data_IF_807200548003
#
_entry.id   IF_807200548003
#
_cell.length_a   1.000
_cell.length_b   1.000
_cell.length_c   1.000
_cell.angle_alpha   90.00
_cell.angle_beta   90.00
_cell.angle_gamma   90.00
#
_symmetry.space_group_name_H-M   'P 1'
#
loop_
_entity.id
_entity.type
_entity.pdbx_description
1 polymer ?
#
# COMPACT_ATOMS: atom_id res chain seq x y z
N UNK A 1 8.14 10.25 46.28
CA UNK A 1 9.18 10.78 46.59
C UNK A 1 8.72 12.24 45.97
N UNK A 2 8.35 13.42 46.77
CA UNK A 2 8.29 14.81 46.14
C UNK A 2 9.49 15.24 45.68
N UNK A 3 9.78 16.21 44.36
CA UNK A 3 11.26 16.29 44.11
C UNK A 3 11.13 17.71 44.68
N UNK A 4 12.62 18.03 45.98
CA UNK A 4 13.07 19.18 46.08
C UNK A 4 13.14 20.12 45.07
N UNK A 5 12.18 21.08 44.96
CA UNK A 5 12.65 22.41 43.95
C UNK A 5 13.85 22.92 43.99
N UNK A 6 14.04 23.07 45.22
CA UNK A 6 14.86 23.75 45.97
C UNK A 6 16.72 23.88 45.67
N UNK A 7 16.99 22.37 45.25
CA UNK A 7 18.03 21.79 44.60
C UNK A 7 18.60 22.40 43.20
N UNK A 8 17.71 22.52 43.15
CA UNK A 8 17.46 23.39 41.09
C UNK A 8 17.78 24.41 41.23
N UNK A 9 17.40 25.61 42.20
CA UNK A 9 17.23 27.18 41.95
C UNK A 9 19.20 27.29 42.80
N UNK A 10 19.88 26.47 43.70
CA UNK A 10 21.07 26.80 44.21
C UNK A 10 21.96 26.49 43.22
N UNK A 11 21.47 25.34 41.88
CA UNK A 11 22.53 25.54 40.95
C UNK A 11 22.54 26.66 39.82
N UNK A 12 21.45 26.72 39.97
CA UNK A 12 21.29 28.14 38.86
C UNK A 12 21.87 29.78 39.62
N UNK A 13 22.03 29.76 40.86
CA UNK A 13 22.90 31.21 41.05
C UNK A 13 24.37 31.61 41.41
N UNK A 14 24.84 30.58 40.51
CA UNK A 14 26.22 30.52 40.25
C UNK A 14 26.54 30.75 38.80
N UNK A 15 25.51 30.87 37.74
CA UNK A 15 25.96 31.23 36.14
C UNK A 15 26.19 32.69 36.16
N UNK A 16 27.40 32.93 35.74
CA UNK A 16 27.57 34.71 35.03
C UNK A 16 26.13 35.00 34.11
N UNK A 17 25.83 36.22 34.41
CA UNK A 17 24.73 36.71 33.33
C UNK A 17 25.38 37.02 32.08
N UNK A 18 25.31 36.30 30.86
CA UNK A 18 25.71 36.42 29.34
C UNK A 18 25.16 37.97 29.04
N UNK A 19 26.23 38.98 28.96
CA UNK A 19 26.16 39.86 28.25
C UNK A 19 26.13 39.89 26.91
N UNK A 20 25.58 40.91 26.35
CA UNK A 20 25.24 40.74 24.77
C UNK A 20 26.12 42.04 24.20
N UNK A 21 27.05 42.21 24.06
CA UNK A 21 27.97 43.10 23.22
C UNK A 21 28.71 42.68 21.88
N UNK A 22 28.32 43.54 20.89
CA UNK A 22 29.03 43.22 19.38
C UNK A 22 30.28 43.72 19.02
N UNK A 23 31.60 42.51 19.32
CA UNK A 23 32.85 43.20 19.04
C UNK A 23 33.94 42.38 18.33
N UNK A 24 33.98 42.37 17.09
CA UNK A 24 34.80 41.22 16.11
C UNK A 24 36.29 40.89 17.07
N UNK A 25 36.11 39.51 16.90
CA UNK A 25 37.87 39.27 17.89
C UNK A 25 37.33 37.76 16.77
N UNK A 26 38.43 37.97 15.79
CA UNK A 26 39.50 37.28 14.88
C UNK A 26 39.84 35.90 15.50
N UNK A 27 38.74 34.44 15.68
CA UNK A 27 39.65 33.48 15.96
C UNK A 27 39.10 32.09 14.79
N UNK A 28 40.00 31.87 14.17
CA UNK A 28 40.28 30.60 13.22
C UNK A 28 40.01 29.63 14.20
N UNK A 29 38.89 28.94 14.55
CA UNK A 29 38.81 27.39 14.38
C UNK A 29 37.40 26.89 14.76
N UNK A 30 36.08 27.20 14.39
CA UNK A 30 34.90 26.93 14.32
C UNK A 30 35.22 25.52 12.96
N UNK A 31 34.20 24.90 14.04
CA UNK A 31 34.16 23.05 12.53
C UNK A 31 33.02 23.92 11.75
N UNK A 32 32.82 23.92 10.66
CA UNK A 32 31.92 24.52 9.47
C UNK A 32 31.14 24.05 10.44
N UNK A 33 29.66 24.94 10.58
CA UNK A 33 28.49 24.64 10.61
C UNK A 33 27.78 23.42 9.90
N UNK A 34 27.57 22.55 10.80
CA UNK A 34 26.88 21.54 9.99
C UNK A 34 26.06 21.52 9.12
N UNK A 35 26.08 22.27 8.00
CA UNK A 35 25.35 22.48 7.05
C UNK A 35 24.76 20.95 6.48
N UNK A 36 24.00 20.50 6.96
CA UNK A 36 23.02 19.23 6.14
C UNK A 36 22.63 20.13 4.78
N UNK A 37 23.03 19.50 3.83
CA UNK A 37 22.84 19.81 2.51
C UNK A 37 21.18 19.79 2.66
N UNK A 38 20.39 20.92 2.80
CA UNK A 38 19.23 20.74 2.30
C UNK A 38 18.89 19.20 1.48
N UNK A 39 18.03 18.40 1.98
CA UNK A 39 18.14 17.21 0.60
C UNK A 39 17.29 17.45 0.09
N UNK A 40 18.45 17.44 -1.18
CA UNK A 40 17.80 17.78 -2.48
C UNK A 40 16.51 16.88 -2.45
N UNK A 41 15.16 18.02 -2.05
CA UNK A 41 13.76 17.07 -1.99
C UNK A 41 13.43 16.29 -3.50
N UNK A 42 13.84 15.59 -3.30
CA UNK A 42 14.35 14.69 -5.21
C UNK A 42 12.65 15.29 -5.44
N UNK A 43 13.33 14.87 -7.35
CA UNK A 43 12.01 15.64 -7.78
C UNK A 43 10.57 14.90 -7.94
N UNK A 44 10.66 13.40 -6.81
CA UNK A 44 9.54 12.42 -6.35
C UNK A 44 9.19 13.24 -5.18
N UNK A 45 9.68 13.82 -4.27
CA UNK A 45 8.94 14.59 -3.12
C UNK A 45 7.83 15.94 -3.58
N UNK A 46 8.60 16.48 -4.64
CA UNK A 46 7.62 17.69 -5.70
C UNK A 46 6.46 17.09 -5.96
N UNK A 47 6.31 15.76 -6.15
CA UNK A 47 5.17 15.40 -7.21
C UNK A 47 4.26 14.83 -6.06
N UNK A 48 4.52 14.84 -4.60
CA UNK A 48 3.63 14.67 -3.30
C UNK A 48 3.23 15.71 -2.84
N UNK A 49 3.30 17.36 -3.41
CA UNK A 49 3.24 18.43 -2.44
C UNK A 49 1.56 18.52 -1.80
N UNK A 50 0.47 17.28 -1.85
CA UNK A 50 -0.88 17.70 -2.00
C UNK A 50 -0.62 16.62 -0.62
N UNK A 51 0.36 15.74 -0.28
CA UNK A 51 0.21 14.46 0.46
C UNK A 51 0.93 13.73 1.28
N UNK A 52 0.51 13.90 2.71
CA UNK A 52 1.25 13.79 3.67
C UNK A 52 1.36 12.34 4.14
N UNK A 53 1.79 11.35 2.99
CA UNK A 53 2.22 9.92 3.13
C UNK A 53 3.04 9.78 4.48
N UNK A 54 2.79 8.45 5.62
CA UNK A 54 3.45 7.84 6.92
C UNK A 54 3.45 6.48 6.21
N UNK A 55 4.36 5.38 6.82
CA UNK A 55 4.12 3.94 7.10
C UNK A 55 4.03 4.26 8.83
N UNK A 56 2.46 3.03 8.72
CA UNK A 56 2.78 1.92 9.47
C UNK A 56 2.59 0.87 9.69
N UNK A 57 2.40 0.14 10.82
CA UNK A 57 2.10 -1.54 10.79
C UNK A 57 0.53 -1.19 10.64
N UNK A 58 0.61 -2.73 9.81
CA UNK A 58 -0.94 -3.14 9.64
C UNK A 58 -1.20 -3.99 11.08
N UNK A 59 -3.04 -4.01 11.23
CA UNK A 59 -2.96 -4.95 12.10
C UNK A 59 -4.22 -5.64 11.65
N UNK A 60 -4.92 -6.00 12.43
CA UNK A 60 -6.40 -7.28 12.15
C UNK A 60 -7.49 -5.64 12.11
N UNK A 61 -7.65 -4.86 12.14
CA UNK A 61 -8.11 -3.34 11.81
C UNK A 61 -8.35 -3.00 10.62
N UNK A 62 -7.20 -3.11 9.95
CA UNK A 62 -6.71 -2.90 8.47
C UNK A 62 -7.23 -3.68 7.93
N UNK A 63 -7.49 -5.17 7.83
CA UNK A 63 -7.52 -6.66 7.15
C UNK A 63 -8.52 -6.15 5.95
N UNK A 64 -10.02 -5.40 6.57
CA UNK A 64 -10.95 -4.53 5.24
C UNK A 64 -10.48 -3.31 4.63
N UNK A 65 -9.52 -2.55 4.97
CA UNK A 65 -8.87 -1.74 4.01
C UNK A 65 -8.10 -2.08 3.02
N UNK A 66 -7.36 -3.12 3.69
CA UNK A 66 -6.56 -3.96 2.79
C UNK A 66 -7.24 -4.98 1.56
N UNK A 67 -8.15 -5.41 1.84
CA UNK A 67 -8.88 -6.26 1.04
C UNK A 67 -9.84 -5.13 0.22
N UNK A 68 -9.79 -3.97 0.26
CA UNK A 68 -10.55 -2.77 -0.53
C UNK A 68 -10.00 -2.74 -1.33
N UNK A 69 -8.55 -2.64 -1.11
CA UNK A 69 -7.40 -1.73 -1.80
C UNK A 69 -6.97 -2.68 -2.96
N UNK A 70 -6.87 -4.22 -2.68
CA UNK A 70 -6.52 -5.15 -3.20
C UNK A 70 -7.02 -5.51 -4.21
N UNK A 71 -8.22 -5.70 -4.33
CA UNK A 71 -10.08 -5.54 -5.04
C UNK A 71 -10.07 -4.05 -6.40
N UNK A 72 -9.60 -3.34 -5.31
CA UNK A 72 -9.53 -1.66 -6.44
C UNK A 72 -7.74 -1.93 -7.14
N UNK A 73 -7.17 -2.08 -7.02
CA UNK A 73 -5.36 -2.18 -7.31
C UNK A 73 -5.38 -3.12 -8.11
N UNK A 74 -6.13 -4.39 -8.05
CA UNK A 74 -5.63 -6.03 -9.01
C UNK A 74 -7.28 -6.04 -9.55
N UNK A 75 -6.48 -6.79 -10.82
CA UNK A 75 -7.79 -7.79 -11.56
C UNK A 75 -7.78 -9.02 -10.56
N UNK A 76 -9.11 -9.30 -10.75
CA UNK A 76 -9.69 -10.66 -9.56
C UNK A 76 -8.89 -11.78 -9.86
N UNK A 77 -7.99 -11.93 -10.75
CA UNK A 77 -7.20 -13.07 -10.60
C UNK A 77 -5.42 -12.87 -10.00
N UNK A 78 -5.17 -12.01 -9.75
CA UNK A 78 -4.17 -11.24 -9.48
C UNK A 78 -3.96 -10.71 -8.13
N UNK A 79 -5.62 -10.58 -7.38
CA UNK A 79 -5.53 -10.00 -5.76
C UNK A 79 -4.89 -11.43 -4.91
N UNK A 80 -4.16 -10.45 -3.96
CA UNK A 80 -3.30 -11.89 -3.02
C UNK A 80 -4.82 -12.41 -1.75
N UNK A 81 -5.79 -11.60 -2.12
CA UNK A 81 -7.03 -11.85 -1.05
C UNK A 81 -7.83 -13.35 -1.70
N UNK A 82 -8.00 -13.51 -2.77
CA UNK A 82 -9.07 -14.53 -3.03
C UNK A 82 -8.70 -16.00 -3.18
N UNK A 83 -9.33 -16.75 -2.78
CA UNK A 83 -9.09 -18.35 -2.48
C UNK A 83 -10.17 -18.49 -4.02
N UNK A 84 -9.37 -18.96 -4.91
CA UNK A 84 -10.23 -19.05 -6.56
C UNK A 84 -11.27 -20.35 -6.02
N UNK A 85 -12.27 -20.16 -5.94
CA UNK A 85 -13.08 -21.05 -5.84
C UNK A 85 -13.57 -21.11 -7.55
N UNK A 86 -13.04 -22.54 -8.11
CA UNK A 86 -13.30 -22.91 -9.42
C UNK A 86 -14.28 -22.70 -9.50
N UNK A 87 -15.04 -21.57 -10.14
CA UNK A 87 -15.92 -21.62 -12.08
C UNK A 87 -15.26 -20.73 -12.51
N UNK A 88 -15.41 -21.28 -13.91
CA UNK A 88 -15.93 -20.77 -14.91
C UNK A 88 -16.29 -19.67 -15.11
N UNK A 89 -16.13 -18.33 -16.01
CA UNK A 89 -17.28 -17.92 -16.86
C UNK A 89 -15.88 -16.70 -17.76
N UNK A 90 -16.19 -17.38 -19.29
CA UNK A 90 -14.68 -16.66 -19.54
C UNK A 90 -15.58 -15.17 -20.04
N UNK A 91 -14.94 -13.86 -19.85
CA UNK A 91 -14.79 -12.57 -20.31
C UNK A 91 -14.34 -12.50 -21.24
N UNK A 92 -14.88 -11.87 -22.75
CA UNK A 92 -14.35 -11.68 -23.46
C UNK A 92 -13.42 -10.24 -23.42
N UNK A 93 -11.91 -10.40 -24.46
CA UNK A 93 -11.51 -9.21 -24.36
C UNK A 93 -12.22 -8.47 -25.53
N UNK A 94 -12.77 -7.46 -25.34
CA UNK A 94 -13.28 -6.30 -26.53
C UNK A 94 -14.23 -5.23 -26.22
N UNK A 95 -13.81 -3.99 -25.73
CA UNK A 95 -14.35 -2.78 -26.72
C UNK A 95 -13.23 -1.44 -26.01
N UNK A 96 -12.72 -1.53 -26.48
CA UNK A 96 -11.96 -0.52 -27.59
C UNK A 96 -12.65 0.04 -29.04
N UNK A 97 -13.13 1.26 -29.21
CA UNK A 97 -13.39 1.77 -30.19
C UNK A 97 -14.59 1.12 -30.92
N UNK A 98 -15.86 1.67 -30.82
CA UNK A 98 -16.58 1.90 -31.98
C UNK A 98 -17.83 3.08 -31.64
N UNK A 99 -16.92 4.16 -31.81
CA UNK A 99 -17.59 5.68 -31.67
C UNK A 99 -16.90 5.85 -33.62
N UNK A 100 -18.10 5.13 -34.89
CA UNK A 100 -18.65 5.94 -36.02
C UNK A 100 -18.85 5.05 -36.37
N UNK A 101 -19.94 5.04 -37.43
CA UNK A 101 -20.68 4.79 -38.44
C UNK A 101 -21.37 3.76 -38.42
N UNK A 102 -22.78 3.52 -38.06
CA UNK A 102 -23.76 2.87 -38.77
C UNK A 102 -25.58 3.90 -38.90
N UNK A 103 -25.57 5.28 -39.96
CA UNK A 103 -26.70 5.67 -39.54
C UNK A 103 -26.65 5.55 -41.30
N UNK A 104 -27.41 4.61 -42.15
CA UNK A 104 -28.00 4.36 -43.73
C UNK A 104 -28.51 3.51 -43.50
N UNK A 105 -29.48 2.99 -44.12
CA UNK A 105 -30.52 2.60 -44.42
C UNK A 105 -31.45 1.68 -42.74
N UNK A 106 -32.53 2.25 -42.42
CA UNK A 106 -33.78 1.71 -42.19
C UNK A 106 -34.80 2.80 -42.97
N UNK A 107 -35.49 1.94 -43.73
CA UNK A 107 -36.44 2.57 -44.97
C UNK A 107 -37.85 2.45 -44.00
N UNK A 108 -38.36 3.39 -43.32
CA UNK A 108 -39.79 3.81 -42.89
C UNK A 108 -40.83 3.44 -43.59
N UNK A 109 -41.93 2.72 -43.34
CA UNK A 109 -43.07 2.99 -43.97
C UNK A 109 -44.25 3.97 -43.09
N UNK A 110 -44.49 4.40 -43.49
CA UNK A 110 -45.64 5.72 -43.16
C UNK A 110 -46.88 5.25 -42.50
N UNK A 111 -47.27 6.55 -41.50
CA UNK A 111 -48.02 6.21 -40.91
C UNK A 111 -48.86 7.01 -39.75
N UNK A 112 -49.25 7.69 -39.86
CA UNK A 112 -50.32 8.72 -38.93
C UNK A 112 -49.52 9.13 -37.70
N UNK A 113 -49.68 10.80 -37.56
CA UNK A 113 -49.40 11.13 -36.37
C UNK A 113 -50.65 11.58 -35.71
N UNK A 114 -50.65 11.90 -34.19
CA UNK A 114 -50.79 12.90 -34.19
C UNK A 114 -50.42 13.82 -32.53
N UNK A 115 -49.63 14.98 -32.48
CA UNK A 115 -49.04 16.25 -32.08
C UNK A 115 -48.35 15.86 -30.71
N UNK A 116 -47.35 17.07 -30.64
CA UNK A 116 -46.32 16.65 -30.21
C UNK A 116 -45.86 16.87 -28.64
N UNK A 117 -46.44 17.17 -27.78
CA UNK A 117 -46.41 17.72 -25.95
C UNK A 117 -46.55 16.42 -24.79
N UNK A 118 -46.60 15.20 -25.23
CA UNK A 118 -47.01 14.40 -23.89
C UNK A 118 -46.20 12.76 -24.31
N UNK A 119 -44.86 13.05 -25.31
CA UNK A 119 -44.31 12.00 -25.25
C UNK A 119 -42.25 12.56 -25.49
N UNK A 120 -42.15 13.75 -24.42
CA UNK A 120 -41.21 14.26 -24.13
C UNK A 120 -40.66 13.79 -22.49
N UNK A 121 -41.53 13.54 -21.55
CA UNK A 121 -41.37 13.10 -20.58
C UNK A 121 -41.11 11.30 -19.92
N UNK A 122 -41.43 10.82 -20.87
CA UNK A 122 -41.34 8.79 -20.43
C UNK A 122 -40.43 8.84 -21.41
N UNK A 123 -39.32 9.29 -21.83
CA UNK A 123 -37.74 9.12 -22.37
C UNK A 123 -36.56 9.72 -21.89
N UNK A 124 -36.89 10.09 -20.28
CA UNK A 124 -35.58 10.77 -19.95
C UNK A 124 -35.51 9.68 -18.37
N UNK A 125 -36.55 9.03 -18.35
CA UNK A 125 -36.70 8.38 -16.93
C UNK A 125 -35.60 6.86 -16.77
N UNK A 126 -35.15 6.52 -17.21
CA UNK A 126 -34.74 5.16 -17.55
C UNK A 126 -33.07 5.18 -17.94
N UNK A 127 -32.47 5.80 -17.43
CA UNK A 127 -31.04 5.69 -17.75
C UNK A 127 -29.58 6.51 -16.75
N UNK A 128 -30.53 6.30 -15.20
CA UNK A 128 -29.56 6.18 -14.30
C UNK A 128 -30.00 5.50 -13.24
N UNK A 129 -29.87 4.07 -13.01
CA UNK A 129 -30.07 3.09 -11.97
C UNK A 129 -28.45 3.25 -11.18
N UNK A 130 -28.55 3.84 -10.00
CA UNK A 130 -26.92 3.92 -9.17
C UNK A 130 -27.50 2.41 -8.41
N UNK A 131 -27.40 1.48 -9.08
CA UNK A 131 -27.44 -0.10 -7.79
C UNK A 131 -26.44 -0.74 -8.35
N UNK A 132 -25.14 -0.26 -7.87
CA UNK A 132 -23.74 -1.06 -7.22
C UNK A 132 -22.80 -0.40 -7.02
N UNK A 133 -22.95 0.74 -6.03
CA UNK A 133 -22.27 0.46 -4.69
C UNK A 133 -22.41 -0.62 -3.87
N UNK A 134 -22.28 -1.24 -4.01
CA UNK A 134 -22.12 -2.62 -2.39
C UNK A 134 -21.90 -1.67 -1.74
N UNK A 135 -22.92 -2.26 -0.77
CA UNK A 135 -22.33 -1.72 0.88
C UNK A 135 -21.16 -2.52 1.44
N UNK A 136 -20.36 -1.90 1.28
CA UNK A 136 -18.59 -2.14 2.34
C UNK A 136 -19.54 -2.51 3.91
N UNK A 137 -20.15 -3.80 4.26
CA UNK A 137 -20.27 -3.66 5.55
C UNK A 137 -20.95 -5.40 5.20
N UNK A 138 -19.92 -6.19 4.57
CA UNK A 138 -19.88 -7.78 4.64
C UNK A 138 -18.79 -7.93 5.90
N UNK A 139 -19.34 -8.52 6.95
CA UNK A 139 -18.82 -9.12 7.86
C UNK A 139 -17.02 -9.95 7.30
N UNK A 140 -16.06 -10.23 7.75
CA UNK A 140 -14.91 -10.45 7.63
C UNK A 140 -14.83 -12.15 7.32
N UNK A 141 -15.78 -13.15 7.38
CA UNK A 141 -16.09 -14.02 7.24
C UNK A 141 -15.39 -14.93 6.08
N UNK A 142 -15.04 -14.38 4.78
CA UNK A 142 -14.59 -15.20 3.33
C UNK A 142 -13.85 -14.95 3.16
N UNK A 143 -12.43 -14.66 4.07
CA UNK A 143 -11.34 -14.00 3.91
C UNK A 143 -9.96 -15.03 4.42
N UNK A 144 -9.76 -15.85 4.66
CA UNK A 144 -8.78 -16.42 5.69
C UNK A 144 -7.56 -16.05 4.91
N UNK A 145 -6.92 -15.50 3.77
CA UNK A 145 -5.35 -14.82 3.50
C UNK A 145 -5.10 -14.28 4.72
N UNK A 146 -5.08 -12.69 3.65
CA UNK A 146 -5.21 -12.09 4.44
C UNK A 146 -5.55 -11.81 6.14
N UNK A 147 -6.20 -12.05 6.66
CA UNK A 147 -6.86 -11.94 8.01
C UNK A 147 -5.52 -12.99 8.66
N UNK A 148 -5.00 -14.04 8.08
CA UNK A 148 -4.45 -15.38 8.61
C UNK A 148 -2.89 -14.44 8.38
N UNK A 149 -2.19 -13.58 7.22
CA UNK A 149 -1.08 -12.87 7.56
C UNK A 149 -1.09 -11.71 7.71
N UNK A 150 -1.61 -11.07 8.32
CA UNK A 150 -1.89 -9.88 9.24
C UNK A 150 -1.89 -10.27 11.00
N UNK A 151 -2.38 -11.46 11.40
CA UNK A 151 -2.78 -12.17 12.88
C UNK A 151 -1.14 -12.88 12.88
N UNK A 152 -0.63 -13.69 11.94
CA UNK A 152 0.99 -14.22 12.42
C UNK A 152 2.09 -13.59 12.16
N UNK A 153 1.91 -12.76 11.32
CA UNK A 153 2.86 -11.93 10.11
C UNK A 153 2.48 -10.21 10.37
N UNK A 154 1.72 -9.76 11.52
CA UNK A 154 1.55 -8.37 11.53
C UNK A 154 2.97 -7.23 11.44
N UNK A 155 3.92 -8.03 12.15
CA UNK A 155 5.31 -7.05 11.75
C UNK A 155 6.07 -6.51 10.60
N UNK A 156 5.73 -7.64 9.70
CA UNK A 156 6.40 -7.63 8.35
C UNK A 156 5.73 -7.21 7.39
N UNK A 157 4.28 -6.58 7.81
CA UNK A 157 3.09 -5.90 7.03
C UNK A 157 3.33 -4.29 7.69
N UNK A 158 2.87 -3.34 6.52
CA UNK A 158 3.35 -2.65 6.38
C UNK A 158 2.30 -1.48 5.62
N UNK A 159 1.47 -0.53 6.17
CA UNK A 159 0.30 0.61 4.95
C UNK A 159 1.19 1.53 5.05
N UNK A 160 0.83 2.57 4.24
CA UNK A 160 1.41 3.61 3.81
C UNK A 160 0.25 4.43 3.68
N UNK A 161 -0.15 5.40 4.86
CA UNK A 161 -1.29 6.54 5.07
C UNK A 161 -1.14 7.70 5.18
N UNK A 162 -2.31 8.17 4.42
CA UNK A 162 -2.18 9.59 4.39
C UNK A 162 -3.22 9.80 5.31
N UNK A 163 -3.82 11.25 5.66
CA UNK A 163 -5.06 11.63 6.49
C UNK A 163 -5.19 12.90 5.65
N UNK A 164 -6.99 13.08 5.51
CA UNK A 164 -7.26 13.94 4.74
C UNK A 164 -9.03 14.32 5.13
N UNK A 165 -9.80 15.50 5.21
CA UNK A 165 -10.43 16.39 5.48
C UNK A 165 -11.27 15.79 4.19
N UNK A 166 -12.72 15.65 4.17
CA UNK A 166 -13.83 15.75 3.62
C UNK A 166 -13.63 16.94 2.82
N UNK A 167 -13.22 18.39 3.00
CA UNK A 167 -13.13 18.91 2.31
C UNK A 167 -12.10 19.10 1.28
N UNK A 168 -10.69 18.60 1.42
CA UNK A 168 -10.23 18.07 0.44
C UNK A 168 -10.30 18.20 -0.82
N UNK A 169 -9.71 18.77 -1.53
CA UNK A 169 -9.90 19.31 -3.27
C UNK A 169 -8.84 17.51 -3.98
N UNK A 170 -9.33 17.42 -5.16
CA UNK A 170 -9.02 15.87 -6.05
C UNK A 170 -9.29 14.72 -6.07
N UNK A 171 -8.41 14.05 -6.11
CA UNK A 171 -8.68 12.68 -5.61
C UNK A 171 -8.94 11.76 -4.69
N UNK A 172 -7.88 12.61 -3.84
CA UNK A 172 -8.18 12.16 -2.33
C UNK A 172 -9.15 12.67 -1.60
N UNK A 173 -10.10 13.75 -1.93
CA UNK A 173 -11.29 14.15 -1.02
C UNK A 173 -12.24 13.32 -1.55
N UNK A 174 -12.44 12.82 -3.10
CA UNK A 174 -13.38 12.21 -4.05
C UNK A 174 -13.59 10.97 -3.08
N UNK A 175 -12.42 10.11 -2.83
CA UNK A 175 -11.85 9.35 -2.25
C UNK A 175 -12.62 9.05 -0.52
N UNK A 176 -12.38 10.29 0.25
CA UNK A 176 -12.77 10.25 1.44
C UNK A 176 -14.34 10.68 1.36
N UNK A 177 -14.82 10.84 0.61
CA UNK A 177 -16.39 10.89 0.03
C UNK A 177 -17.26 9.71 0.03
N UNK A 178 -16.51 8.80 -0.95
CA UNK A 178 -17.10 7.81 -1.38
C UNK A 178 -16.98 6.55 -0.75
N UNK A 179 -16.20 6.64 0.69
CA UNK A 179 -16.23 5.87 1.52
C UNK A 179 -16.44 6.01 3.23
N UNK A 180 -16.51 5.22 3.69
CA UNK A 180 -16.22 5.59 5.58
C UNK A 180 -15.04 4.82 5.68
N UNK A 181 -14.01 5.77 6.41
CA UNK A 181 -12.37 5.99 6.89
C UNK A 181 -12.44 5.88 8.21
N UNK A 182 -11.50 5.53 8.90
CA UNK A 182 -11.37 5.95 10.69
C UNK A 182 -10.78 7.12 10.55
N UNK A 183 -11.20 7.42 11.76
CA UNK A 183 -10.68 8.66 12.38
C UNK A 183 -9.04 8.86 12.74
N UNK A 184 -8.02 10.16 11.99
CA UNK A 184 -6.15 9.50 12.58
C UNK A 184 -6.47 9.93 14.35
N UNK A 185 -7.23 10.49 14.96
CA UNK A 185 -7.30 10.67 16.03
C UNK A 185 -8.70 10.61 16.87
N UNK A 186 -9.40 10.55 18.42
CA UNK A 186 -10.34 10.91 19.10
C UNK A 186 -10.41 12.22 19.16
N UNK A 187 -9.64 13.45 19.03
CA UNK A 187 -9.69 14.68 18.79
C UNK A 187 -10.34 15.39 17.89
N UNK A 188 -9.91 14.80 16.48
CA UNK A 188 -10.72 15.54 15.38
C UNK A 188 -11.05 13.59 14.27
N UNK A 189 -12.31 14.03 14.83
CA UNK A 189 -13.32 12.86 14.28
C UNK A 189 -13.57 13.05 12.84
N UNK A 190 -13.13 14.32 12.01
CA UNK A 190 -12.96 15.00 10.46
C UNK A 190 -11.93 13.99 9.97
N UNK A 191 -10.82 14.67 10.05
CA UNK A 191 -9.63 13.97 9.85
C UNK A 191 -9.40 12.27 9.87
N UNK A 192 -9.71 12.18 8.32
CA UNK A 192 -9.62 10.65 8.04
C UNK A 192 -8.17 10.11 7.72
N UNK A 193 -7.91 8.89 7.87
CA UNK A 193 -6.75 7.85 8.06
C UNK A 193 -7.30 7.09 6.68
N UNK A 194 -6.38 7.56 5.34
CA UNK A 194 -6.59 6.61 4.27
C UNK A 194 -5.87 6.06 4.10
N UNK A 195 -5.70 4.62 3.61
CA UNK A 195 -4.48 3.61 3.48
C UNK A 195 -4.12 3.85 1.47
N UNK A 196 -3.32 4.60 1.45
CA UNK A 196 -2.65 4.38 -0.28
C UNK A 196 -2.21 3.12 -0.69
N UNK A 197 -1.49 2.66 0.19
CA UNK A 197 -0.77 1.28 -0.61
C UNK A 197 -0.35 0.75 0.79
N UNK A 198 -0.07 -0.95 1.03
CA UNK A 198 0.20 -1.79 1.47
C UNK A 198 1.60 -2.81 1.11
N UNK A 199 1.86 -3.60 1.93
CA UNK A 199 2.97 -4.99 1.77
C UNK A 199 2.32 -5.71 2.84
N UNK A 200 1.87 -6.53 1.95
CA UNK A 200 1.73 -7.62 3.24
C UNK A 200 3.30 -8.99 2.75
N UNK A 201 3.44 -9.35 4.01
CA UNK A 201 4.25 -10.63 3.53
C UNK A 201 4.72 -11.44 4.55
N UNK A 202 5.04 -12.83 4.64
CA UNK A 202 5.48 -13.72 5.41
C UNK A 202 6.69 -14.08 5.51
N UNK A 203 7.09 -15.19 6.60
CA UNK A 203 8.82 -15.46 6.56
C UNK A 203 7.88 -17.31 6.41
N UNK A 204 9.55 -17.64 5.63
CA UNK A 204 9.08 -19.08 4.77
C UNK A 204 11.04 -19.76 5.30
N UNK A 205 10.83 -20.73 4.91
CA UNK A 205 12.54 -21.29 5.25
C UNK A 205 12.56 -21.63 3.66
N UNK A 206 12.45 -21.76 2.73
CA UNK A 206 12.81 -21.62 1.44
C UNK A 206 13.47 -20.73 1.61
N UNK A 207 14.20 -20.62 0.64
CA UNK A 207 14.78 -19.69 -0.47
C UNK A 207 14.10 -18.58 -1.17
N UNK A 208 13.22 -19.04 -2.02
CA UNK A 208 11.59 -18.49 -2.98
C UNK A 208 10.96 -18.75 -2.70
N UNK A 209 9.73 -17.97 -3.10
CA UNK A 209 8.11 -18.00 -2.49
C UNK A 209 7.79 -19.38 -3.34
N UNK A 210 7.68 -20.28 -2.76
CA UNK A 210 6.94 -21.51 -3.12
C UNK A 210 5.31 -21.77 -2.76
N UNK A 211 4.52 -22.62 -3.55
CA UNK A 211 2.86 -22.60 -2.98
C UNK A 211 3.04 -23.00 -1.71
N UNK A 212 3.83 -23.67 -0.76
CA UNK A 212 3.75 -23.95 0.71
C UNK A 212 4.07 -22.57 1.59
N UNK A 213 5.09 -21.79 0.49
CA UNK A 213 4.84 -20.64 1.30
C UNK A 213 3.49 -19.63 1.59
N UNK A 214 2.93 -19.92 -0.17
CA UNK A 214 1.86 -19.05 -0.22
C UNK A 214 0.33 -20.04 0.19
N UNK A 215 0.09 -20.95 0.34
CA UNK A 215 -0.54 -21.34 1.03
C UNK A 215 -0.79 -21.13 2.60
N UNK A 216 -2.24 -21.37 2.83
CA UNK A 216 -2.67 -21.23 4.59
C UNK A 216 -2.89 -22.59 4.94
N UNK A 217 -2.60 -23.18 6.17
CA UNK A 217 -3.04 -24.16 6.93
C UNK A 217 -4.30 -23.76 6.98
N UNK A 218 -4.91 -25.20 6.94
CA UNK A 218 -6.49 -25.43 7.98
C UNK A 218 -6.82 -24.57 9.30
N UNK A 219 -6.10 -24.67 9.75
CA UNK A 219 -6.24 -25.20 11.42
C UNK A 219 -5.65 -24.30 11.89
N UNK A 220 -5.24 -23.12 11.11
CA UNK A 220 -4.23 -21.79 11.87
C UNK A 220 -4.75 -21.15 12.97
N UNK A 221 -6.63 -21.20 13.02
CA UNK A 221 -6.92 -20.66 13.97
C UNK A 221 -7.17 -21.23 15.16
N UNK A 222 -6.74 -22.59 15.31
CA UNK A 222 -7.10 -23.16 16.41
C UNK A 222 -5.75 -23.92 17.30
N UNK A 223 -4.55 -24.02 16.03
CA UNK A 223 -3.24 -24.68 16.30
C UNK A 223 -1.99 -23.82 15.88
N UNK A 224 -1.04 -23.03 16.73
CA UNK A 224 -0.44 -21.99 16.05
C UNK A 224 0.79 -22.49 16.39
N UNK A 225 1.50 -22.99 14.88
CA UNK A 225 2.47 -23.70 15.17
C UNK A 225 4.03 -22.72 14.68
N UNK A 226 5.15 -23.09 15.57
CA UNK A 226 6.43 -22.26 15.28
C UNK A 226 7.24 -22.17 13.89
N UNK A 227 7.01 -23.42 13.32
CA UNK A 227 7.89 -23.92 12.33
C UNK A 227 7.06 -24.70 11.67
N UNK A 228 5.33 -24.16 10.95
CA UNK A 228 4.52 -25.42 10.11
C UNK A 228 5.56 -25.42 8.54
N UNK A 229 4.90 -26.99 8.11
CA UNK A 229 5.22 -27.20 6.93
C UNK A 229 5.08 -26.02 5.95
N UNK A 230 3.94 -25.61 6.37
CA UNK A 230 2.71 -24.62 5.22
C UNK A 230 2.32 -23.39 5.86
N UNK A 231 2.41 -22.21 4.48
CA UNK A 231 2.43 -20.47 5.54
C UNK A 231 3.69 -19.92 5.86
N UNK A 232 3.11 -19.46 6.91
CA UNK A 232 4.26 -18.47 8.08
C UNK A 232 4.85 -19.58 9.07
N UNK A 233 6.31 -19.14 8.73
CA UNK A 233 7.33 -19.64 9.62
C UNK A 233 8.13 -18.80 10.29
N UNK A 234 8.19 -18.91 11.50
CA UNK A 234 8.73 -17.78 12.66
C UNK A 234 10.30 -17.82 12.11
N UNK A 235 10.48 -18.95 12.17
CA UNK A 235 12.32 -19.99 12.11
C UNK A 235 12.74 -18.80 10.49
N UNK A 236 12.04 -19.20 9.46
CA UNK A 236 12.65 -18.95 8.21
C UNK A 236 13.14 -17.67 7.84
N UNK A 237 13.92 -18.04 7.47
CA UNK A 237 14.87 -16.84 7.05
C UNK A 237 14.86 -15.76 5.82
N UNK A 238 13.76 -16.45 4.81
CA UNK A 238 13.56 -15.70 3.96
C UNK A 238 12.05 -15.15 4.14
N UNK A 239 11.93 -13.54 3.94
CA UNK A 239 10.68 -12.99 3.87
C UNK A 239 10.11 -12.90 2.50
N UNK A 240 9.11 -13.42 2.29
CA UNK A 240 7.94 -14.01 1.23
C UNK A 240 7.16 -12.45 0.97
N UNK A 241 7.37 -11.46 0.25
CA UNK A 241 6.55 -10.70 -0.51
C UNK A 241 5.40 -10.85 -0.93
N UNK A 242 4.01 -10.97 -0.75
CA UNK A 242 3.48 -11.52 -1.16
C UNK A 242 2.55 -10.87 -2.05
N UNK A 243 2.06 -9.08 -1.74
CA UNK A 243 0.96 -8.43 -1.51
C UNK A 243 1.70 -6.96 -1.76
N UNK A 244 2.11 -6.29 -3.01
CA UNK A 244 2.55 -5.01 -2.62
C UNK A 244 1.35 -4.38 -3.71
N UNK A 245 0.09 -3.74 -2.69
CA UNK A 245 -0.57 -2.57 -3.35
C UNK A 245 -0.39 -1.26 -3.27
N UNK A 246 -1.04 -0.57 -4.82
CA UNK A 246 -1.28 1.11 -4.24
C UNK A 246 -2.18 1.26 -5.05
N UNK A 247 -2.65 1.90 -4.93
CA UNK A 247 -4.77 2.72 -4.90
C UNK A 247 -4.15 3.26 -6.74
N UNK A 248 -4.96 3.42 -7.41
CA UNK A 248 -4.91 3.71 -8.56
C UNK A 248 -5.16 4.76 -8.97
N UNK A 249 -5.35 5.33 -8.39
CA UNK A 249 -5.62 7.21 -8.42
C UNK A 249 -4.22 7.58 -8.38
N UNK A 250 -3.27 7.04 -7.20
CA UNK A 250 -2.29 7.53 -6.65
C UNK A 250 -1.36 7.22 -7.50
N UNK A 251 -0.80 6.40 -8.53
CA UNK A 251 -0.24 5.39 -9.08
C UNK A 251 0.89 6.85 -10.05
N UNK A 252 1.66 6.24 -10.54
CA UNK A 252 3.17 7.66 -11.26
C UNK A 252 3.57 8.41 -10.11
N UNK A 253 3.02 8.51 -8.63
CA UNK A 253 3.81 9.58 -7.92
C UNK A 253 4.92 8.77 -6.99
N UNK A 254 5.29 7.93 -7.61
CA UNK A 254 6.67 7.03 -6.89
C UNK A 254 6.61 6.32 -5.73
N UNK A 255 5.28 6.48 -5.00
CA UNK A 255 4.75 6.12 -3.54
C UNK A 255 5.44 4.43 -3.63
N UNK A 256 4.47 3.74 -4.32
CA UNK A 256 5.20 2.26 -4.39
C UNK A 256 6.60 1.95 -4.35
N UNK A 257 7.55 2.85 -4.84
CA UNK A 257 8.49 2.49 -4.55
C UNK A 257 9.14 2.86 -3.21
N UNK A 258 8.59 4.48 -2.70
CA UNK A 258 8.68 5.20 -1.53
C UNK A 258 8.45 3.72 -0.69
N UNK A 259 7.31 2.95 -0.19
CA UNK A 259 6.75 2.34 0.35
C UNK A 259 7.84 0.79 0.31
N UNK A 260 8.17 0.56 -0.95
CA UNK A 260 9.28 -1.10 -1.12
C UNK A 260 10.04 -0.40 -0.72
N UNK A 261 11.17 0.15 -0.65
CA UNK A 261 12.60 0.40 0.00
C UNK A 261 12.20 1.09 1.19
N UNK A 262 11.35 1.57 1.77
CA UNK A 262 11.17 2.06 3.49
C UNK A 262 11.20 0.51 4.14
N UNK A 263 9.85 0.07 3.36
CA UNK A 263 9.95 -1.58 4.12
C UNK A 263 11.30 -2.39 3.93
N UNK A 264 11.92 -2.57 2.91
CA UNK A 264 13.03 -3.17 2.52
C UNK A 264 14.08 -2.70 3.73
N UNK A 265 14.12 -1.19 3.30
CA UNK A 265 15.06 -0.88 4.94
C UNK A 265 14.89 -1.26 6.36
N UNK A 266 13.53 -1.18 6.52
CA UNK A 266 13.11 -2.08 8.05
C UNK A 266 13.21 -3.20 7.98
N UNK A 267 13.06 -4.31 7.06
CA UNK A 267 13.66 -5.80 6.95
C UNK A 267 14.98 -5.79 7.46
N UNK A 268 15.74 -5.43 6.73
CA UNK A 268 17.15 -5.06 6.84
C UNK A 268 17.68 -4.75 8.23
N UNK A 269 17.15 -3.69 9.04
CA UNK A 269 17.76 -3.04 10.40
C UNK A 269 16.96 -3.93 11.17
N UNK A 270 15.74 -4.73 11.10
CA UNK A 270 15.14 -5.54 11.64
C UNK A 270 16.30 -6.76 12.11
N UNK A 271 16.79 -7.09 11.25
CA UNK A 271 18.02 -8.26 10.80
C UNK A 271 16.67 -9.49 11.22
N UNK A 272 16.38 -9.63 11.23
CA UNK A 272 14.89 -10.75 11.14
C UNK A 272 15.16 -11.77 9.80
N UNK A 273 15.79 -11.67 9.05
CA UNK A 273 15.74 -12.48 7.97
C UNK A 273 16.97 -12.26 7.19
N UNK A 274 17.49 -12.83 6.49
CA UNK A 274 18.76 -13.19 5.56
C UNK A 274 18.41 -12.65 4.04
N UNK A 275 17.29 -12.53 3.56
CA UNK A 275 16.92 -12.46 2.14
C UNK A 275 14.98 -11.95 2.55
N UNK A 276 14.67 -11.38 1.35
CA UNK A 276 12.76 -10.81 0.35
C UNK A 276 13.22 -11.47 -0.41
N UNK A 277 12.18 -12.49 -0.60
CA UNK A 277 11.66 -12.95 -2.10
C UNK A 277 10.71 -12.88 -2.42
N UNK A 278 10.32 -12.31 -3.98
CA UNK A 278 9.61 -12.46 -4.39
C UNK A 278 8.47 -13.11 -5.88
N UNK A 279 7.57 -12.95 -5.76
CA UNK A 279 7.19 -13.42 -7.34
C UNK A 279 6.66 -12.30 -7.89
N UNK A 280 6.58 -11.77 -9.20
CA UNK A 280 6.47 -10.96 -9.96
C UNK A 280 5.75 -11.22 -11.63
N UNK A 281 5.13 -10.49 -12.34
CA UNK A 281 4.95 -10.46 -13.62
C UNK A 281 6.29 -10.14 -14.12
N UNK A 282 6.69 -10.88 -15.16
CA UNK A 282 7.21 -10.21 -16.40
C UNK A 282 7.77 -8.90 -16.49
N UNK A 283 5.95 -7.91 -16.98
CA UNK A 283 6.39 -6.42 -17.41
C UNK A 283 6.79 -5.67 -15.89
N UNK A 284 7.10 -6.41 -14.57
CA UNK A 284 7.28 -5.59 -13.34
C UNK A 284 8.83 -6.27 -13.27
N UNK A 285 9.39 -6.63 -13.75
CA UNK A 285 11.02 -7.07 -13.50
C UNK A 285 11.61 -5.77 -13.15
N UNK A 286 11.22 -4.93 -14.30
CA UNK A 286 12.05 -3.66 -14.58
C UNK A 286 11.90 -2.69 -12.86
N UNK A 287 10.70 -2.99 -12.04
CA UNK A 287 10.34 -2.01 -11.07
C UNK A 287 11.29 -2.27 -9.95
N UNK A 288 11.36 -3.93 -9.80
CA UNK A 288 11.67 -4.21 -8.46
C UNK A 288 13.51 -4.25 -8.96
N UNK A 289 14.36 -4.52 -10.43
CA UNK A 289 15.44 -3.93 -10.49
C UNK A 289 16.03 -3.09 -9.93
N UNK A 290 15.14 -1.80 -10.00
CA UNK A 290 15.45 -0.51 -9.46
C UNK A 290 15.18 -0.32 -8.26
N UNK A 291 14.64 -1.38 -7.55
CA UNK A 291 14.65 -1.56 -5.95
C UNK A 291 15.73 -2.54 -5.24
N UNK A 292 16.94 -2.94 -6.43
CA UNK A 292 17.83 -3.78 -5.73
C UNK A 292 17.39 -5.43 -6.08
N UNK A 293 15.79 -6.05 -6.40
CA UNK A 293 16.09 -7.11 -6.21
C UNK A 293 16.61 -7.65 -7.33
N UNK A 294 16.87 -8.92 -7.57
CA UNK A 294 17.83 -9.54 -8.67
C UNK A 294 16.89 -10.58 -9.52
N UNK A 295 16.87 -10.98 -10.96
CA UNK A 295 16.05 -11.92 -11.12
C UNK A 295 16.80 -13.36 -11.41
N UNK A 296 16.00 -13.81 -10.68
CA UNK A 296 16.51 -15.23 -10.61
C UNK A 296 16.23 -16.43 -11.84
N UNK A 297 14.71 -16.12 -12.22
CA UNK A 297 13.95 -17.12 -13.36
C UNK A 297 12.72 -16.95 -13.58
N UNK A 298 12.26 -17.57 -14.08
CA UNK A 298 11.09 -18.63 -14.31
C UNK A 298 10.57 -19.37 -12.96
N UNK A 299 9.41 -18.91 -12.05
CA UNK A 299 9.04 -19.06 -10.93
C UNK A 299 8.43 -20.68 -11.07
N UNK A 300 8.27 -21.83 -10.40
CA UNK A 300 6.97 -23.03 -9.64
C UNK A 300 6.59 -22.79 -9.34
N UNK A 301 6.33 -21.26 -8.54
CA UNK A 301 4.84 -21.48 -7.99
C UNK A 301 3.31 -20.96 -9.30
N UNK A 302 2.68 -22.06 -8.69
CA UNK A 302 1.43 -22.11 -9.57
C UNK A 302 0.15 -21.24 -8.99
N UNK A 303 0.49 -19.97 -7.57
CA UNK A 303 -0.59 -19.40 -6.95
C UNK A 303 -0.87 -18.39 -8.08
N UNK A 304 -2.33 -18.14 -8.38
CA UNK A 304 -2.56 -17.05 -9.39
C UNK A 304 -2.47 -17.33 -10.92
N UNK A 305 -2.45 -19.11 -11.08
CA UNK A 305 -2.42 -19.50 -12.58
C UNK A 305 -0.88 -19.68 -13.36
N UNK A 306 0.07 -18.88 -12.49
CA UNK A 306 1.68 -19.33 -12.64
C UNK A 306 1.91 -18.10 -13.81
N UNK A 307 3.21 -18.13 -14.16
CA UNK A 307 4.16 -17.57 -15.20
C UNK A 307 4.82 -16.71 -14.51
N UNK A 308 4.76 -16.77 -12.99
CA UNK A 308 5.39 -16.33 -12.54
C UNK A 308 7.01 -15.82 -12.67
N UNK A 309 8.01 -14.58 -12.24
CA UNK A 309 9.38 -14.55 -11.88
C UNK A 309 9.61 -14.52 -10.57
N UNK A 310 10.88 -15.62 -10.50
CA UNK A 310 10.83 -15.04 -8.93
C UNK A 310 12.29 -13.82 -8.88
N UNK A 311 12.13 -12.88 -7.80
CA UNK A 311 13.17 -12.05 -7.86
C UNK A 311 13.37 -12.13 -6.34
N UNK A 312 15.34 -11.60 -6.31
CA UNK A 312 15.16 -12.32 -4.62
C UNK A 312 16.23 -10.79 -4.12
N UNK A 313 16.19 -10.56 -3.04
CA UNK A 313 17.35 -9.59 -2.28
C UNK A 313 17.31 -9.83 -1.07
N UNK A 314 19.06 -9.89 -1.21
CA UNK A 314 19.92 -10.76 -0.39
C UNK A 314 20.61 -9.36 0.43
N UNK A 315 20.60 -9.45 1.69
CA UNK A 315 20.75 -8.21 2.76
C UNK A 315 22.72 -8.49 2.64
N UNK A 316 22.93 -9.79 2.55
CA UNK A 316 24.28 -9.76 2.81
C UNK A 316 25.43 -9.71 1.77
N UNK A 317 24.87 -9.16 0.75
CA UNK A 317 25.55 -8.44 -0.28
C UNK A 317 26.32 -7.22 -0.82
N UNK A 318 25.50 -6.01 -0.10
CA UNK A 318 25.32 -4.54 -0.11
C UNK A 318 26.96 -4.87 0.61
N UNK A 319 27.92 -3.55 0.03
CA UNK A 319 29.58 -3.64 0.48
C UNK A 319 28.95 -2.96 1.77
N UNK A 320 29.52 -3.65 2.87
CA UNK A 320 29.55 -2.56 4.48
C UNK A 320 30.61 -1.67 4.07
N UNK A 321 29.74 0.12 4.05
CA UNK A 321 30.79 1.02 4.38
C UNK A 321 31.51 0.90 4.85
N UNK A 322 33.11 0.70 4.80
CA UNK A 322 34.42 0.57 5.55
C UNK A 322 34.03 2.04 6.30
N UNK A 323 34.08 1.54 7.48
CA UNK A 323 34.72 2.37 8.96
C UNK A 323 36.16 3.08 8.76
#
# INVERSE_FOLDING_TARGET
MPRDLESMRSSLEGMEPLTKDPEAGNSTDDPPPLYVPTLQVSDEYKKLQDLHPYSSLLNMEDVGECDWLENTAFEPHEAASREKRLNTHPCPPHVSLRFFLAISKLSIPTACTPSPHFLCILILGSMWSPQHLKPCGSKSSDMPQLEYRLTVAGDLASGLYTSAYATTEGPLGELVRSRSFPSVDSSDSDRKKVLLGHIVATKHHSRLVTDDAMAVPSDWRSNYQISPPVGHDEAGETVCLHSLAVHPDFHGRGLGRVLLRGWCQRMRDADCSKRIALICRERLIPFYEKAGFLKVGPSPCQFGGGGWFDMVLEFNQMPKDSD
#
